data_IF_656971104465
#
_entry.id   IF_656971104465
#
_cell.length_a   1.000
_cell.length_b   1.000
_cell.length_c   1.000
_cell.angle_alpha   90.00
_cell.angle_beta   90.00
_cell.angle_gamma   90.00
#
_symmetry.space_group_name_H-M   'P 1'
#
loop_
_entity.id
_entity.type
_entity.pdbx_description
1 polymer ?
#
# COMPACT_ATOMS: atom_id res chain seq x y z
N UNK A 1 11.85 -10.95 -6.92
CA UNK A 1 11.17 -11.60 -5.94
C UNK A 1 10.08 -10.48 -5.20
N UNK A 2 8.83 -11.32 -4.98
CA UNK A 2 7.78 -10.41 -4.94
C UNK A 2 7.47 -10.71 -3.11
N UNK A 3 7.55 -9.55 -2.90
CA UNK A 3 7.25 -9.58 -1.01
C UNK A 3 5.75 -9.62 -0.74
N UNK A 4 5.44 -9.92 0.33
CA UNK A 4 3.56 -9.74 0.59
C UNK A 4 3.24 -9.18 1.77
N UNK A 5 2.57 -8.24 2.21
CA UNK A 5 2.49 -7.11 3.35
C UNK A 5 0.69 -6.98 3.43
N UNK A 6 0.40 -8.05 4.44
CA UNK A 6 -1.04 -8.26 4.57
C UNK A 6 -1.27 -6.52 5.57
N UNK A 7 -2.30 -6.14 5.76
CA UNK A 7 -2.96 -4.62 5.59
C UNK A 7 -3.50 -5.19 6.45
N UNK A 8 -3.52 -4.21 7.74
CA UNK A 8 -4.49 -4.10 9.33
C UNK A 8 -5.05 -3.05 8.68
N UNK A 9 -6.60 -3.32 7.89
CA UNK A 9 -7.27 -1.68 7.51
C UNK A 9 -8.17 -1.17 8.56
N UNK A 10 -8.07 0.14 8.56
CA UNK A 10 -8.55 0.82 9.67
C UNK A 10 -9.82 1.40 9.02
N UNK A 11 -11.08 1.48 10.13
CA UNK A 11 -11.90 2.04 9.74
C UNK A 11 -12.00 3.72 9.01
N UNK A 12 -10.85 4.49 9.41
CA UNK A 12 -10.44 6.14 8.77
C UNK A 12 -10.00 5.58 7.31
N UNK A 13 -9.87 4.80 6.68
CA UNK A 13 -9.59 4.39 5.66
C UNK A 13 -10.67 4.47 4.86
N UNK A 14 -12.14 4.52 4.90
CA UNK A 14 -13.16 4.37 4.79
C UNK A 14 -13.49 5.92 4.22
N UNK A 15 -14.35 6.58 2.68
CA UNK A 15 -15.09 7.71 2.61
C UNK A 15 -16.49 7.37 2.65
N UNK A 16 -16.86 8.19 2.35
CA UNK A 16 -18.76 9.01 2.42
C UNK A 16 -19.21 8.02 1.27
N UNK A 17 -18.80 7.25 0.44
CA UNK A 17 -19.22 6.17 -0.34
C UNK A 17 -19.56 5.09 0.15
N UNK A 18 -18.24 4.41 0.93
CA UNK A 18 -19.27 3.61 2.06
C UNK A 18 -17.54 2.35 1.54
N UNK A 19 -16.47 2.59 1.19
CA UNK A 19 -15.80 1.73 0.34
C UNK A 19 -14.43 2.46 0.95
N UNK A 20 -13.23 1.50 0.67
CA UNK A 20 -11.89 2.17 0.82
C UNK A 20 -11.80 3.07 0.30
N UNK A 21 -11.23 4.64 0.73
CA UNK A 21 -10.66 5.84 -0.23
C UNK A 21 -9.74 5.36 -1.04
N UNK A 22 -9.93 6.00 -2.34
CA UNK A 22 -8.47 6.01 -3.31
C UNK A 22 -7.35 6.35 -2.25
N UNK A 23 -7.09 7.73 -2.12
CA UNK A 23 -5.85 7.45 -1.27
C UNK A 23 -5.04 7.01 -0.22
N UNK A 24 -5.99 5.97 0.56
CA UNK A 24 -5.79 5.23 1.48
C UNK A 24 -4.80 4.17 0.72
N UNK A 25 -5.09 3.61 -0.49
CA UNK A 25 -4.21 2.77 -1.43
C UNK A 25 -3.02 3.04 -1.25
N UNK A 26 -2.61 4.36 -1.60
CA UNK A 26 -1.46 5.32 -2.00
C UNK A 26 -0.33 4.95 -0.33
N UNK A 27 -1.07 4.74 0.49
CA UNK A 27 -0.58 4.49 2.22
C UNK A 27 -0.57 3.07 2.61
N UNK A 28 -0.99 2.00 1.34
CA UNK A 28 -0.63 0.72 1.80
C UNK A 28 -0.26 0.13 1.01
N UNK A 29 0.11 0.94 -0.13
CA UNK A 29 1.36 0.72 -0.93
C UNK A 29 3.17 1.11 -0.17
N UNK A 30 2.71 2.58 0.44
CA UNK A 30 3.82 2.78 1.16
C UNK A 30 4.28 2.02 2.23
N UNK A 31 3.46 1.34 3.03
CA UNK A 31 3.08 0.41 4.19
C UNK A 31 3.98 -1.08 4.08
N UNK A 32 3.80 -1.48 2.21
CA UNK A 32 4.30 -2.57 2.31
C UNK A 32 5.89 -2.39 1.73
N UNK A 33 6.00 -1.37 0.63
CA UNK A 33 7.54 -0.48 0.07
C UNK A 33 8.45 -0.41 1.36
N UNK A 34 8.13 -0.41 2.82
CA UNK A 34 8.78 0.60 3.80
C UNK A 34 8.78 -0.93 4.73
N UNK A 35 8.17 -2.04 4.34
CA UNK A 35 8.29 -3.30 4.89
C UNK A 35 9.66 -3.97 4.16
N UNK A 36 9.46 -4.08 2.75
CA UNK A 36 10.41 -4.77 1.74
C UNK A 36 12.08 -3.76 2.02
N UNK A 37 11.72 -2.64 2.29
CA UNK A 37 13.02 -2.39 2.21
C UNK A 37 13.75 -1.77 3.67
N UNK A 38 12.89 -2.45 4.75
CA UNK A 38 13.33 -2.90 6.38
C UNK A 38 13.78 -4.27 5.78
N UNK A 39 13.66 -5.27 5.29
CA UNK A 39 14.07 -6.64 4.88
C UNK A 39 15.47 -6.51 3.74
N UNK A 40 15.58 -5.45 2.99
CA UNK A 40 16.73 -5.42 2.09
C UNK A 40 17.60 -4.20 3.15
N UNK A 41 17.43 -4.53 4.79
CA UNK A 41 18.38 -3.65 4.93
C UNK A 41 18.23 -2.08 4.70
N UNK A 42 18.11 -1.61 3.73
CA UNK A 42 17.98 -0.03 3.24
C UNK A 42 17.47 1.42 4.40
N UNK A 43 18.27 2.18 4.26
CA UNK A 43 17.90 3.45 5.53
C UNK A 43 16.86 4.52 4.40
N UNK A 44 15.52 4.48 4.98
CA UNK A 44 14.75 5.59 4.76
C UNK A 44 14.92 6.84 4.25
N UNK A 45 16.05 7.59 4.65
CA UNK A 45 16.56 8.55 4.50
C UNK A 45 16.88 9.36 3.40
N UNK A 46 16.93 9.05 2.04
CA UNK A 46 17.22 9.38 0.79
C UNK A 46 16.50 8.76 -0.11
N UNK A 47 15.28 8.43 0.01
CA UNK A 47 14.37 7.98 -1.31
C UNK A 47 12.64 8.98 -1.01
N UNK A 48 12.70 9.26 -2.31
CA UNK A 48 11.28 10.55 -2.35
C UNK A 48 10.59 9.62 -3.40
N UNK A 49 9.40 10.03 -3.29
CA UNK A 49 8.27 9.44 -4.34
C UNK A 49 8.39 10.28 -5.41
N UNK A 50 8.87 10.42 -6.49
CA UNK A 50 9.03 10.89 -7.36
C UNK A 50 7.49 10.51 -8.50
N UNK A 51 6.62 9.44 -8.78
CA UNK A 51 5.96 9.12 -9.20
C UNK A 51 4.89 8.06 -8.39
N UNK A 52 3.36 8.43 -8.40
CA UNK A 52 2.65 7.18 -8.29
C UNK A 52 1.68 7.44 -9.07
N UNK A 53 1.35 5.72 -9.77
CA UNK A 53 -0.44 5.91 -10.72
C UNK A 53 -0.55 4.18 -10.00
N UNK A 54 -1.55 4.61 -9.95
CA UNK A 54 -2.32 3.89 -9.41
C UNK A 54 -3.92 3.46 -10.28
N UNK A 55 -4.45 2.23 -10.42
CA UNK A 55 -5.27 1.97 -11.35
C UNK A 55 -6.40 1.16 -10.38
N UNK A 56 -7.96 1.63 -10.22
CA UNK A 56 -8.60 0.74 -9.57
C UNK A 56 -9.61 -0.04 -10.17
N UNK A 57 -9.32 -1.06 -9.70
CA UNK A 57 -9.99 -2.11 -11.08
C UNK A 57 -11.17 -2.73 -9.95
N UNK A 58 -10.67 -2.80 -8.82
CA UNK A 58 -12.35 -3.16 -7.40
C UNK A 58 -12.38 -2.58 -6.73
N UNK A 59 -13.72 -2.01 -6.17
CA UNK A 59 -13.96 -1.31 -4.87
C UNK A 59 -13.59 -2.61 -3.70
N UNK A 60 -12.93 -1.68 -2.49
CA UNK A 60 -12.56 -2.42 -1.26
C UNK A 60 -13.35 -2.08 -0.35
N UNK A 61 -14.19 -2.59 0.27
CA UNK A 61 -15.17 -2.66 1.48
C UNK A 61 -14.23 -2.81 2.81
N UNK A 62 -14.86 -2.35 3.84
CA UNK A 62 -14.51 -1.91 5.52
C UNK A 62 -14.93 -3.66 5.72
N UNK A 63 -13.43 -4.26 6.44
CA UNK A 63 -13.38 -5.48 6.96
C UNK A 63 -13.08 -6.58 6.04
N UNK A 64 -12.67 -6.16 4.82
CA UNK A 64 -12.05 -7.39 3.67
C UNK A 64 -10.61 -7.77 4.09
N UNK A 65 -10.52 -8.71 3.77
CA UNK A 65 -8.59 -9.01 3.74
C UNK A 65 -8.19 -8.55 2.70
N UNK A 66 -6.97 -7.76 3.09
CA UNK A 66 -6.50 -6.96 1.72
C UNK A 66 -4.05 -7.16 2.16
N UNK A 67 -4.02 -7.81 1.04
CA UNK A 67 -2.56 -7.61 0.91
C UNK A 67 -1.71 -7.27 -0.42
N UNK A 68 -0.82 -6.45 -0.02
CA UNK A 68 -0.05 -5.76 -0.82
C UNK A 68 1.60 -6.46 -1.43
N UNK A 69 1.32 -6.90 -2.97
CA UNK A 69 2.41 -7.64 -3.51
C UNK A 69 3.38 -6.68 -3.74
N UNK A 70 4.83 -6.53 -3.80
CA UNK A 70 5.73 -5.43 -3.60
C UNK A 70 6.62 -6.03 -4.37
N UNK A 71 7.28 -5.34 -5.73
CA UNK A 71 8.61 -5.90 -6.36
C UNK A 71 9.41 -4.78 -6.96
N UNK A 72 10.66 -4.97 -6.85
CA UNK A 72 11.40 -3.72 -7.49
C UNK A 72 11.80 -4.01 -8.72
N UNK A 73 11.27 -3.74 -9.94
CA UNK A 73 10.87 -3.30 -10.82
C UNK A 73 12.26 -2.46 -11.59
N UNK A 74 12.44 -2.56 -12.61
CA UNK A 74 13.58 -2.09 -13.29
C UNK A 74 13.25 -0.84 -14.26
#
# INVERSE_FOLDING_TARGET
MVHRTPIQMRFSDTDALGHINNGSFAIYAETARLQLMRELGESFRSLILAHLAIDFRRQVMFGEAVEVETEVVK
#
